data_IF_733782050239
#
_entry.id   IF_733782050239
#
_cell.length_a   1.000
_cell.length_b   1.000
_cell.length_c   1.000
_cell.angle_alpha   90.00
_cell.angle_beta   90.00
_cell.angle_gamma   90.00
#
_symmetry.space_group_name_H-M   'P 1'
#
loop_
_entity.id
_entity.type
_entity.pdbx_description
1 polymer ?
#
# COMPACT_ATOMS: atom_id res chain seq x y z
N UNK A 1 36.24 23.04 -17.66
CA UNK A 1 35.87 24.44 -17.21
C UNK A 1 36.83 25.74 -18.17
N UNK A 2 38.04 25.85 -18.68
CA UNK A 2 38.78 26.47 -19.36
C UNK A 2 37.75 26.38 -20.91
N UNK A 3 37.46 25.32 -21.49
CA UNK A 3 36.49 25.09 -22.38
C UNK A 3 35.20 26.15 -22.67
N UNK A 4 34.41 26.21 -21.36
CA UNK A 4 33.01 26.93 -21.57
C UNK A 4 33.85 28.88 -20.97
N UNK A 5 35.08 28.76 -20.93
CA UNK A 5 35.28 30.38 -20.59
C UNK A 5 35.66 30.72 -22.03
N UNK A 6 36.61 29.99 -22.76
CA UNK A 6 36.65 30.27 -24.13
C UNK A 6 35.35 30.58 -25.04
N UNK A 7 34.43 29.53 -24.43
CA UNK A 7 33.29 30.07 -25.39
C UNK A 7 33.32 30.89 -25.35
N UNK A 8 32.34 31.44 -23.79
CA UNK A 8 31.80 32.55 -23.47
C UNK A 8 32.82 33.93 -23.89
N UNK A 9 34.43 34.13 -23.98
CA UNK A 9 35.37 34.86 -24.54
C UNK A 9 34.63 35.03 -26.32
N UNK A 10 35.29 33.86 -26.54
CA UNK A 10 34.48 33.72 -28.00
C UNK A 10 33.24 34.02 -28.60
N UNK A 11 32.03 34.26 -27.93
CA UNK A 11 30.87 34.38 -28.21
C UNK A 11 30.94 36.71 -28.31
N UNK A 12 32.11 36.86 -27.20
CA UNK A 12 32.05 38.46 -26.92
C UNK A 12 32.93 38.79 -28.29
N UNK A 13 33.83 38.44 -28.78
CA UNK A 13 35.01 38.26 -29.59
C UNK A 13 33.84 38.20 -31.06
N UNK A 14 33.06 37.73 -31.13
CA UNK A 14 32.59 37.37 -32.41
C UNK A 14 30.76 38.03 -32.43
N UNK A 15 30.73 38.98 -31.15
CA UNK A 15 29.68 39.85 -31.77
C UNK A 15 30.10 41.75 -32.17
N UNK A 16 29.79 41.34 -33.47
CA UNK A 16 28.90 42.01 -34.11
C UNK A 16 27.48 41.69 -33.75
N UNK A 17 27.14 42.49 -33.53
CA UNK A 17 26.03 42.69 -32.81
C UNK A 17 24.93 42.16 -33.93
N UNK A 18 24.66 41.01 -34.67
CA UNK A 18 23.66 40.72 -35.49
C UNK A 18 23.00 39.40 -34.56
N UNK A 19 21.74 39.58 -34.74
CA UNK A 19 20.71 38.91 -34.27
C UNK A 19 20.74 37.52 -34.13
N UNK A 20 21.34 36.77 -32.69
CA UNK A 20 20.77 35.33 -32.77
C UNK A 20 19.61 35.36 -32.27
N UNK A 21 18.50 35.27 -33.25
CA UNK A 21 17.12 34.71 -32.69
C UNK A 21 17.28 32.57 -32.70
N UNK A 22 17.56 32.15 -31.87
CA UNK A 22 17.70 30.90 -31.08
C UNK A 22 18.00 30.32 -30.11
N UNK A 23 16.63 30.21 -29.38
CA UNK A 23 16.69 29.03 -28.34
C UNK A 23 18.30 28.79 -27.29
N UNK A 24 18.39 29.69 -26.47
CA UNK A 24 19.30 29.47 -25.86
C UNK A 24 19.00 30.53 -24.33
N UNK A 25 18.37 30.38 -23.66
CA UNK A 25 17.48 31.03 -22.07
C UNK A 25 18.88 30.42 -21.35
N UNK A 26 19.69 31.03 -21.46
CA UNK A 26 20.72 30.94 -19.86
C UNK A 26 19.60 30.76 -18.54
N UNK A 27 19.62 29.76 -17.44
CA UNK A 27 18.78 30.15 -16.44
C UNK A 27 19.53 31.17 -15.57
N UNK A 28 18.98 32.10 -14.50
CA UNK A 28 19.28 32.80 -13.49
C UNK A 28 20.37 32.02 -13.29
N UNK A 29 20.69 30.65 -12.87
CA UNK A 29 21.54 29.93 -11.94
C UNK A 29 22.92 29.89 -12.58
N UNK A 30 22.81 29.75 -14.03
CA UNK A 30 23.77 29.72 -14.98
C UNK A 30 25.11 30.81 -14.96
N UNK A 31 24.13 32.30 -14.75
CA UNK A 31 24.64 33.79 -14.77
C UNK A 31 25.35 33.94 -13.41
N UNK A 32 24.97 33.35 -12.51
CA UNK A 32 24.64 33.56 -11.32
C UNK A 32 26.53 32.71 -10.45
N UNK A 33 26.58 31.92 -11.52
CA UNK A 33 27.74 31.01 -11.20
C UNK A 33 28.56 31.57 -12.01
N UNK A 34 28.96 32.53 -12.96
CA UNK A 34 29.10 33.14 -13.70
C UNK A 34 29.77 34.63 -13.74
N UNK A 35 29.04 34.72 -12.25
CA UNK A 35 29.39 36.31 -11.76
C UNK A 35 30.13 36.37 -11.10
N UNK A 36 29.71 35.20 -9.97
CA UNK A 36 30.88 35.05 -8.73
C UNK A 36 32.19 34.87 -9.09
N UNK A 37 32.91 34.59 -9.78
CA UNK A 37 34.14 34.59 -10.10
C UNK A 37 35.26 36.19 -11.11
N UNK A 38 33.97 36.86 -11.48
CA UNK A 38 34.89 38.05 -12.03
C UNK A 38 35.45 39.06 -11.08
N UNK A 39 36.47 38.99 -11.04
CA UNK A 39 37.59 40.27 -10.16
C UNK A 39 36.64 41.61 -10.97
N UNK A 40 37.07 42.55 -9.86
CA UNK A 40 36.27 44.11 -10.01
C UNK A 40 37.29 44.92 -11.06
N UNK A 41 38.49 44.71 -11.51
CA UNK A 41 39.33 44.76 -12.33
C UNK A 41 38.40 44.71 -13.90
N UNK A 42 38.01 43.41 -14.45
CA UNK A 42 37.39 43.08 -15.55
C UNK A 42 36.10 43.22 -15.44
N UNK A 43 34.82 43.71 -14.75
CA UNK A 43 33.89 44.70 -14.91
C UNK A 43 34.29 45.79 -14.64
N UNK A 44 35.24 47.01 -14.00
CA UNK A 44 35.29 47.46 -14.29
C UNK A 44 35.62 48.12 -15.95
N UNK A 45 36.55 47.27 -16.64
CA UNK A 45 37.05 47.49 -17.71
C UNK A 45 35.58 47.31 -18.89
N UNK A 46 34.76 46.03 -18.26
CA UNK A 46 33.40 46.07 -19.64
C UNK A 46 33.02 47.30 -19.50
N UNK A 47 32.40 48.20 -18.60
CA UNK A 47 31.78 49.42 -17.72
C UNK A 47 32.23 50.80 -18.88
N UNK A 48 33.57 50.72 -18.64
CA UNK A 48 34.24 51.73 -20.09
C UNK A 48 34.03 51.63 -21.00
N UNK A 49 34.08 50.20 -21.81
CA UNK A 49 33.84 49.40 -22.72
C UNK A 49 32.53 49.98 -23.19
N UNK A 50 31.53 49.83 -22.33
CA UNK A 50 29.60 50.42 -22.66
C UNK A 50 29.99 51.45 -23.06
N UNK A 51 30.59 52.60 -22.14
CA UNK A 51 30.58 54.02 -22.20
C UNK A 51 31.01 54.78 -23.75
N UNK A 52 32.27 53.85 -23.84
CA UNK A 52 32.64 54.54 -25.08
C UNK A 52 32.29 53.80 -26.35
N UNK A 53 31.49 53.37 -25.92
CA UNK A 53 30.37 52.80 -27.12
C UNK A 53 28.91 53.53 -27.49
N UNK A 54 28.33 53.61 -25.74
CA UNK A 54 27.73 54.57 -25.77
C UNK A 54 27.69 56.16 -26.41
N UNK A 55 29.02 56.62 -25.91
CA UNK A 55 29.95 57.79 -26.71
C UNK A 55 30.17 58.07 -28.11
N UNK A 56 30.05 57.26 -28.99
CA UNK A 56 30.37 56.74 -30.24
C UNK A 56 29.13 56.51 -31.07
N UNK A 57 27.59 56.39 -30.52
CA UNK A 57 26.50 56.32 -31.08
C UNK A 57 26.07 57.74 -30.42
N UNK A 58 26.05 58.78 -29.80
CA UNK A 58 25.90 60.20 -29.65
C UNK A 58 24.98 60.16 -28.31
N UNK A 59 24.79 59.17 -27.60
CA UNK A 59 23.69 58.60 -26.79
C UNK A 59 24.12 59.63 -25.53
N UNK A 60 23.46 60.66 -24.94
CA UNK A 60 23.77 61.40 -23.74
C UNK A 60 24.02 60.20 -22.58
N UNK A 61 25.03 60.03 -22.08
CA UNK A 61 25.53 58.91 -21.15
C UNK A 61 24.63 60.08 -19.68
N UNK A 62 24.00 59.83 -19.05
CA UNK A 62 22.83 59.94 -18.26
C UNK A 62 23.75 59.93 -16.77
N UNK A 63 23.49 61.14 -15.89
CA UNK A 63 23.81 60.94 -14.36
C UNK A 63 24.35 59.68 -13.83
N UNK A 64 23.54 58.93 -14.44
CA UNK A 64 23.70 57.58 -13.58
C UNK A 64 24.88 56.65 -14.10
N UNK A 65 25.61 56.67 -15.08
CA UNK A 65 27.05 56.35 -15.21
C UNK A 65 28.46 57.42 -14.81
N UNK A 66 28.01 58.44 -14.00
CA UNK A 66 28.74 59.32 -13.25
C UNK A 66 28.58 58.82 -12.02
N UNK A 67 27.37 58.76 -11.72
CA UNK A 67 27.37 58.30 -10.26
C UNK A 67 27.68 56.92 -9.60
N UNK A 68 27.44 55.50 -11.30
CA UNK A 68 28.28 54.40 -10.66
C UNK A 68 29.72 54.55 -10.54
N UNK A 69 29.88 55.60 -11.76
CA UNK A 69 31.63 55.79 -11.45
C UNK A 69 32.53 55.81 -10.11
N UNK A 70 31.68 57.08 -9.35
CA UNK A 70 32.12 57.50 -8.32
C UNK A 70 32.30 57.09 -7.30
N UNK A 71 30.50 55.73 -7.31
CA UNK A 71 30.57 54.76 -5.93
C UNK A 71 31.51 53.77 -6.36
N UNK A 72 32.18 53.60 -7.89
CA UNK A 72 33.20 52.59 -7.99
C UNK A 72 34.47 52.74 -7.21
N UNK A 73 34.41 53.70 -7.64
CA UNK A 73 36.02 54.47 -7.37
C UNK A 73 36.22 54.87 -5.37
N UNK A 74 34.68 55.02 -4.94
CA UNK A 74 34.90 55.28 -3.53
C UNK A 74 35.33 53.71 -2.79
N UNK A 75 34.27 53.32 -3.66
CA UNK A 75 34.21 51.41 -3.28
C UNK A 75 35.53 50.53 -3.32
N UNK A 76 36.30 51.31 -4.19
CA UNK A 76 37.75 50.00 -3.91
C UNK A 76 38.60 50.31 -2.66
N UNK A 77 38.25 51.58 -2.16
CA UNK A 77 39.21 52.19 -1.44
C UNK A 77 38.66 51.23 0.31
N UNK A 78 37.08 50.98 0.15
CA UNK A 78 36.92 50.68 1.38
C UNK A 78 35.59 49.04 1.23
N UNK A 79 36.24 48.21 1.55
CA UNK A 79 35.86 46.50 1.44
C UNK A 79 34.65 46.48 2.09
N UNK A 80 33.16 46.32 2.10
CA UNK A 80 32.04 45.56 2.35
C UNK A 80 31.53 44.43 1.51
N UNK A 81 30.81 43.93 2.12
CA UNK A 81 30.00 42.47 0.85
C UNK A 81 28.68 43.32 -0.22
N UNK A 82 28.44 43.96 0.67
CA UNK A 82 26.88 44.30 0.35
C UNK A 82 26.50 45.35 -0.79
N UNK A 83 27.81 45.96 -1.40
CA UNK A 83 27.69 47.09 -2.31
C UNK A 83 27.98 46.37 -3.76
N UNK A 84 28.65 44.49 -3.58
CA UNK A 84 28.28 43.84 -5.34
C UNK A 84 26.91 43.77 -5.80
N UNK A 85 26.21 43.49 -4.72
CA UNK A 85 24.74 43.14 -4.97
C UNK A 85 23.93 44.43 -5.76
N UNK A 86 24.28 45.84 -5.24
CA UNK A 86 23.82 46.84 -6.06
C UNK A 86 24.12 47.23 -7.45
N UNK A 87 25.78 46.88 -7.33
CA UNK A 87 26.46 46.84 -8.84
C UNK A 87 25.72 46.37 -9.93
N UNK A 88 25.28 45.09 -9.44
CA UNK A 88 25.38 43.74 -10.28
C UNK A 88 23.87 44.04 -10.79
N UNK A 89 22.96 44.97 -10.08
CA UNK A 89 21.24 45.22 -10.30
C UNK A 89 21.31 46.44 -11.09
N UNK A 90 21.95 47.39 -11.03
CA UNK A 90 22.01 48.63 -11.96
C UNK A 90 22.88 48.12 -13.43
N UNK A 91 23.90 47.18 -13.32
CA UNK A 91 24.85 46.57 -14.80
C UNK A 91 23.43 45.78 -15.29
N UNK A 92 22.48 44.76 -14.59
CA UNK A 92 21.55 44.08 -15.33
C UNK A 92 20.15 45.24 -15.84
N UNK A 93 19.89 46.50 -15.17
CA UNK A 93 18.95 47.29 -15.81
C UNK A 93 19.58 48.28 -17.20
N UNK A 94 20.94 48.23 -17.20
CA UNK A 94 21.80 48.85 -18.19
C UNK A 94 21.44 48.26 -19.21
N UNK A 95 21.90 47.29 -19.44
CA UNK A 95 21.57 46.07 -20.19
C UNK A 95 20.30 45.61 -20.74
N UNK A 96 19.34 45.66 -20.05
CA UNK A 96 17.85 45.51 -20.47
C UNK A 96 17.60 46.96 -21.45
N UNK A 97 17.64 48.16 -20.66
CA UNK A 97 17.43 49.11 -21.52
C UNK A 97 18.32 49.53 -22.70
N UNK A 98 19.26 49.07 -22.49
CA UNK A 98 19.76 49.01 -23.95
C UNK A 98 19.31 48.21 -25.37
N UNK A 99 18.86 46.85 -24.34
CA UNK A 99 18.22 45.72 -25.28
C UNK A 99 16.96 46.12 -26.17
N UNK A 100 16.10 46.64 -25.44
CA UNK A 100 14.86 47.65 -25.27
C UNK A 100 14.86 48.54 -26.52
N UNK A 101 15.91 49.66 -26.13
CA UNK A 101 15.75 50.56 -27.07
C UNK A 101 16.54 50.35 -28.93
N UNK A 102 17.25 49.35 -28.64
CA UNK A 102 17.53 48.82 -29.92
C UNK A 102 17.24 47.75 -31.05
N UNK A 103 15.90 47.47 -29.61
CA UNK A 103 14.64 46.47 -30.28
C UNK A 103 13.86 47.35 -31.22
N UNK A 104 13.48 48.74 -30.36
CA UNK A 104 12.52 49.85 -30.99
C UNK A 104 13.27 50.67 -32.70
N UNK A 105 14.03 50.62 -32.51
CA UNK A 105 14.93 51.02 -33.97
C UNK A 105 15.23 50.12 -34.61
N UNK A 106 15.13 48.77 -34.63
CA UNK A 106 14.95 47.33 -35.24
C UNK A 106 13.71 47.38 -36.18
N UNK A 107 12.41 47.63 -35.19
CA UNK A 107 11.33 47.36 -35.31
C UNK A 107 10.84 48.43 -36.39
N UNK A 108 11.46 49.65 -36.86
CA UNK A 108 10.84 49.83 -37.95
C UNK A 108 11.80 50.46 -39.38
N UNK A 109 12.67 49.16 -39.41
CA UNK A 109 13.46 48.84 -40.73
C UNK A 109 13.20 48.08 -41.58
N UNK A 110 12.54 47.05 -41.29
CA UNK A 110 11.85 45.62 -42.07
C UNK A 110 10.82 45.53 -42.41
N UNK A 111 10.13 46.10 -42.96
CA UNK A 111 9.15 46.00 -43.50
C UNK A 111 9.71 45.24 -45.75
N UNK A 112 10.15 44.02 -45.64
CA UNK A 112 10.01 43.62 -47.02
C UNK A 112 9.71 42.29 -46.50
N UNK A 113 8.53 42.12 -47.34
CA UNK A 113 8.06 40.65 -47.81
C UNK A 113 8.98 38.94 -47.08
N UNK A 114 8.42 38.77 -46.39
CA UNK A 114 9.07 37.39 -46.46
C UNK A 114 7.19 36.14 -46.38
N UNK A 115 7.64 35.19 -47.07
CA UNK A 115 6.32 34.12 -47.29
C UNK A 115 5.85 33.79 -45.90
N UNK A 116 4.56 33.86 -45.50
CA UNK A 116 4.35 33.02 -44.13
C UNK A 116 4.17 31.10 -44.76
N UNK A 117 5.30 30.96 -44.54
CA UNK A 117 4.64 29.47 -44.98
C UNK A 117 4.76 28.86 -42.79
N UNK A 118 3.47 28.30 -42.70
CA UNK A 118 2.49 27.91 -42.08
C UNK A 118 3.12 26.63 -41.35
N UNK A 119 4.27 26.68 -40.43
CA UNK A 119 4.88 26.21 -39.85
C UNK A 119 3.97 25.15 -39.47
N UNK A 120 3.63 23.68 -39.29
CA UNK A 120 2.44 23.20 -39.04
C UNK A 120 3.17 22.07 -37.29
N UNK A 121 2.60 22.32 -36.52
CA UNK A 121 2.57 22.15 -34.78
C UNK A 121 2.50 20.63 -34.94
N UNK A 122 2.63 20.19 -36.03
CA UNK A 122 2.39 18.37 -36.41
C UNK A 122 3.96 17.72 -36.37
N UNK A 123 4.30 17.06 -35.44
CA UNK A 123 4.24 15.56 -34.75
C UNK A 123 4.30 15.55 -33.44
N UNK A 124 4.64 16.71 -32.88
CA UNK A 124 4.94 16.68 -31.27
C UNK A 124 3.86 15.78 -30.08
N UNK A 125 2.73 16.12 -30.41
CA UNK A 125 1.27 15.78 -30.14
C UNK A 125 1.27 14.91 -30.50
N UNK A 126 1.48 14.19 -31.73
CA UNK A 126 1.00 12.73 -32.28
C UNK A 126 2.12 11.79 -31.75
N UNK A 127 3.23 12.49 -31.31
CA UNK A 127 4.19 11.21 -30.32
C UNK A 127 3.80 11.18 -29.27
N UNK A 128 3.31 12.51 -28.28
CA UNK A 128 2.86 11.95 -27.18
C UNK A 128 1.33 11.58 -26.74
N UNK A 129 0.43 11.58 -28.02
CA UNK A 129 -0.88 10.88 -28.24
C UNK A 129 -0.12 10.05 -28.34
N UNK A 130 0.89 8.93 -29.35
CA UNK A 130 1.26 7.61 -29.65
C UNK A 130 2.14 6.68 -28.15
N UNK A 131 2.36 7.73 -27.22
CA UNK A 131 2.89 7.04 -26.59
C UNK A 131 1.92 7.26 -25.11
N UNK A 132 1.09 8.25 -25.24
CA UNK A 132 -0.12 8.02 -23.66
C UNK A 132 -1.06 6.73 -24.40
N UNK A 133 -1.10 6.42 -25.95
CA UNK A 133 -1.87 5.31 -26.12
C UNK A 133 -1.61 3.70 -25.96
N UNK A 134 0.08 3.83 -26.11
CA UNK A 134 0.91 2.75 -26.03
C UNK A 134 0.82 2.29 -24.33
N UNK A 135 0.93 3.52 -23.25
CA UNK A 135 0.37 3.46 -21.80
C UNK A 135 -0.78 3.19 -21.47
N UNK A 136 -1.58 2.90 -22.12
CA UNK A 136 -3.20 3.26 -21.85
C UNK A 136 -4.12 2.26 -22.33
N UNK A 137 -3.18 1.51 -23.77
CA UNK A 137 -4.08 0.70 -24.26
C UNK A 137 -2.76 -0.45 -24.82
N UNK A 138 -2.16 -0.04 -25.09
CA UNK A 138 -1.07 -1.69 -25.67
C UNK A 138 -0.74 -2.14 -24.20
N UNK A 139 -0.05 -1.38 -23.08
CA UNK A 139 0.33 -2.24 -21.85
C UNK A 139 -0.70 -3.12 -20.94
N UNK A 140 -1.89 -2.41 -20.84
CA UNK A 140 -2.81 -2.68 -20.09
C UNK A 140 -2.89 -3.97 -21.33
N UNK A 141 -3.76 -3.61 -22.02
CA UNK A 141 -4.16 -5.06 -22.93
C UNK A 141 -2.98 -6.38 -23.30
N UNK A 142 -1.69 -6.19 -23.30
CA UNK A 142 -0.64 -6.78 -23.00
C UNK A 142 -0.60 -7.77 -21.99
N UNK A 143 -1.10 -6.64 -20.67
CA UNK A 143 -0.83 -7.69 -19.03
C UNK A 143 -1.83 -8.59 -19.09
N UNK A 144 -3.17 -7.82 -19.49
CA UNK A 144 -4.37 -7.95 -19.39
C UNK A 144 -4.76 -9.27 -19.71
N UNK A 145 -3.98 -9.64 -21.30
CA UNK A 145 -3.69 -10.98 -22.36
C UNK A 145 -3.26 -11.97 -21.16
N UNK A 146 -2.63 -12.10 -20.89
CA UNK A 146 -1.78 -12.80 -20.06
C UNK A 146 -2.61 -13.84 -18.99
N UNK A 147 -4.00 -13.07 -18.44
CA UNK A 147 -4.72 -13.51 -17.99
C UNK A 147 -6.27 -14.87 -18.78
N UNK A 148 -5.28 -14.69 -19.84
CA UNK A 148 -6.21 -15.95 -20.96
C UNK A 148 -5.20 -16.48 -21.29
N UNK A 149 -3.99 -16.64 -21.12
CA UNK A 149 -3.31 -17.83 -21.70
C UNK A 149 -3.46 -19.11 -20.71
N UNK A 150 -3.55 -20.17 -21.42
CA UNK A 150 -3.91 -21.79 -20.57
C UNK A 150 -3.02 -21.83 -19.57
N UNK A 151 -1.47 -21.27 -19.51
CA UNK A 151 -0.45 -21.71 -18.71
C UNK A 151 -0.70 -21.53 -17.54
N UNK A 152 -0.18 -22.47 -16.78
CA UNK A 152 -0.84 -23.04 -15.31
C UNK A 152 0.16 -21.74 -14.49
N UNK A 153 0.99 -20.96 -14.61
CA UNK A 153 1.06 -20.07 -13.78
C UNK A 153 0.60 -18.39 -13.87
N UNK A 154 -0.03 -18.27 -15.58
CA UNK A 154 -1.00 -17.00 -15.67
C UNK A 154 -2.08 -17.31 -15.16
N UNK A 155 -2.87 -18.72 -15.16
CA UNK A 155 -3.87 -18.98 -14.48
C UNK A 155 -4.26 -18.87 -13.18
N UNK A 156 -3.16 -19.26 -12.35
CA UNK A 156 -2.86 -18.99 -10.87
C UNK A 156 -2.70 -17.65 -10.85
N UNK A 157 -2.37 -16.69 -11.35
CA UNK A 157 -2.27 -15.09 -11.21
C UNK A 157 -3.35 -14.82 -11.22
N UNK A 158 -4.19 -15.60 -12.10
CA UNK A 158 -5.69 -14.93 -13.07
C UNK A 158 -6.95 -15.00 -11.65
N UNK A 159 -6.79 -16.22 -11.02
CA UNK A 159 -7.65 -16.88 -10.05
C UNK A 159 -6.56 -16.25 -8.93
N UNK A 160 -5.86 -15.95 -8.07
CA UNK A 160 -5.44 -15.30 -7.42
C UNK A 160 -6.47 -13.76 -7.44
N UNK A 161 -6.42 -13.22 -8.93
CA UNK A 161 -6.49 -11.76 -9.03
C UNK A 161 -8.27 -11.54 -8.74
N UNK A 162 -8.96 -12.58 -9.65
CA UNK A 162 -10.62 -12.61 -9.28
C UNK A 162 -10.48 -12.73 -8.29
N UNK A 163 -10.39 -14.13 -7.31
CA UNK A 163 -10.39 -14.22 -5.92
C UNK A 163 -10.70 -12.72 -5.30
N UNK A 164 -9.11 -12.44 -5.39
CA UNK A 164 -9.19 -11.15 -4.50
C UNK A 164 -10.21 -9.64 -4.85
N UNK A 165 -10.51 -9.76 -5.90
CA UNK A 165 -11.12 -8.78 -6.37
C UNK A 165 -13.26 -9.16 -5.89
N UNK A 166 -13.19 -10.39 -6.17
CA UNK A 166 -14.62 -10.56 -6.26
C UNK A 166 -15.15 -10.96 -4.39
N UNK A 167 -13.94 -11.20 -3.74
CA UNK A 167 -14.49 -11.04 -2.10
C UNK A 167 -13.83 -9.64 -1.72
N UNK A 168 -13.22 -8.40 -2.01
CA UNK A 168 -13.02 -7.17 -1.82
C UNK A 168 -14.72 -6.47 -2.13
N UNK A 169 -15.59 -6.84 -0.66
CA UNK A 169 -16.74 -6.38 -0.97
C UNK A 169 -17.02 -5.06 -2.11
N UNK A 170 -16.98 -4.07 -2.22
CA UNK A 170 -17.88 -3.01 -2.98
C UNK A 170 -16.24 -2.84 -4.47
N UNK A 171 -15.77 -3.70 -4.74
CA UNK A 171 -14.21 -3.29 -5.57
C UNK A 171 -14.69 -5.12 -6.46
N UNK A 172 -15.30 -5.84 -6.09
CA UNK A 172 -15.87 -7.04 -7.28
C UNK A 172 -15.72 -6.41 -9.05
N UNK A 173 -16.29 -5.11 -9.11
CA UNK A 173 -16.20 -4.38 -10.31
C UNK A 173 -14.76 -4.51 -10.66
N UNK A 174 -13.68 -5.22 -10.15
CA UNK A 174 -12.34 -4.98 -10.73
C UNK A 174 -12.25 -6.48 -11.96
N UNK A 175 -12.54 -7.23 -11.05
CA UNK A 175 -13.32 -8.76 -12.00
C UNK A 175 -14.18 -8.62 -12.90
N UNK A 176 -15.21 -7.95 -12.89
CA UNK A 176 -16.47 -7.82 -13.75
C UNK A 176 -15.92 -7.20 -14.99
N UNK A 177 -15.36 -5.91 -14.75
CA UNK A 177 -14.79 -5.73 -15.91
C UNK A 177 -14.15 -6.54 -17.46
N UNK A 178 -13.65 -7.12 -17.09
CA UNK A 178 -12.36 -8.01 -17.41
C UNK A 178 -12.85 -9.61 -17.64
N UNK A 179 -13.64 -10.53 -16.51
CA UNK A 179 -13.92 -11.42 -16.99
C UNK A 179 -15.53 -11.86 -16.49
N UNK A 180 -15.77 -12.89 -18.00
CA UNK A 180 -17.40 -12.72 -18.16
C UNK A 180 -17.53 -13.88 -16.83
N UNK A 181 -19.10 -13.88 -16.21
CA UNK A 181 -19.73 -14.20 -15.01
C UNK A 181 -19.67 -15.66 -15.31
N UNK A 182 -19.46 -16.77 -16.31
CA UNK A 182 -18.89 -18.00 -16.16
C UNK A 182 -17.69 -18.02 -15.69
N UNK A 183 -16.70 -17.57 -16.04
CA UNK A 183 -15.24 -17.58 -15.41
C UNK A 183 -14.81 -17.10 -14.17
N UNK A 184 -15.82 -16.20 -13.70
CA UNK A 184 -15.88 -15.91 -12.11
C UNK A 184 -16.14 -16.80 -11.48
N UNK A 185 -17.26 -17.22 -11.86
CA UNK A 185 -17.77 -18.88 -10.97
C UNK A 185 -17.61 -19.77 -11.07
N UNK A 186 -16.42 -20.37 -12.74
CA UNK A 186 -15.22 -21.35 -12.44
C UNK A 186 -14.32 -20.90 -11.14
N UNK A 187 -13.93 -19.96 -11.14
CA UNK A 187 -12.96 -19.56 -10.23
C UNK A 187 -13.28 -19.67 -8.62
N UNK A 188 -14.50 -18.96 -8.70
CA UNK A 188 -14.80 -18.87 -7.07
C UNK A 188 -15.74 -20.20 -6.46
N UNK A 189 -15.69 -20.93 -7.41
CA UNK A 189 -16.11 -22.25 -7.20
C UNK A 189 -15.50 -23.55 -7.06
N UNK A 190 -13.48 -23.01 -7.86
CA UNK A 190 -12.67 -24.60 -7.89
C UNK A 190 -12.49 -24.66 -6.41
N UNK A 191 -12.71 -23.93 -5.34
CA UNK A 191 -12.22 -24.16 -4.12
C UNK A 191 -12.64 -25.06 -2.86
N UNK A 192 -13.69 -25.96 -3.09
CA UNK A 192 -14.36 -26.60 -2.23
C UNK A 192 -13.89 -27.90 -2.07
N UNK A 193 -12.91 -28.16 -1.26
CA UNK A 193 -12.21 -29.58 -1.14
C UNK A 193 -13.68 -30.54 -1.46
N UNK A 194 -13.24 -31.92 -1.78
CA UNK A 194 -14.75 -32.59 -1.35
C UNK A 194 -14.82 -32.82 -0.16
N UNK A 195 -15.94 -33.30 0.36
CA UNK A 195 -15.83 -33.26 2.04
C UNK A 195 -15.47 -35.02 2.44
N UNK A 196 -14.25 -34.54 3.50
CA UNK A 196 -13.68 -36.09 3.96
C UNK A 196 -14.33 -36.77 4.72
N UNK A 197 -15.11 -37.41 4.85
CA UNK A 197 -15.54 -38.82 5.64
C UNK A 197 -14.51 -38.90 6.48
N UNK A 198 -14.44 -38.35 7.73
CA UNK A 198 -13.50 -38.38 8.69
C UNK A 198 -13.80 -38.75 10.20
N UNK A 199 -13.90 -39.55 10.90
CA UNK A 199 -13.54 -39.91 12.40
C UNK A 199 -12.40 -39.18 12.60
N UNK A 200 -12.83 -37.98 13.56
CA UNK A 200 -11.85 -37.27 14.06
C UNK A 200 -10.57 -37.70 14.88
N UNK A 201 -9.68 -37.88 14.15
CA UNK A 201 -7.85 -38.17 15.63
C UNK A 201 -8.24 -37.57 17.07
N UNK A 202 -8.55 -38.74 17.33
CA UNK A 202 -8.71 -38.78 19.22
C UNK A 202 -7.16 -38.60 19.30
N UNK A 203 -6.98 -37.38 20.00
CA UNK A 203 -5.98 -37.42 20.77
C UNK A 203 -5.10 -38.24 21.18
N UNK A 204 -4.75 -39.37 21.24
CA UNK A 204 -3.88 -40.33 22.51
C UNK A 204 -3.35 -38.94 23.84
N UNK A 205 -4.21 -39.56 24.97
CA UNK A 205 -3.63 -39.06 26.08
C UNK A 205 -3.47 -37.67 26.10
N UNK A 206 -4.14 -36.55 26.04
CA UNK A 206 -4.19 -34.87 26.52
C UNK A 206 -3.13 -34.78 28.02
N UNK A 207 -2.46 -35.13 28.23
CA UNK A 207 -1.68 -34.89 29.58
C UNK A 207 -1.27 -33.07 29.74
N UNK A 208 -2.09 -32.85 31.03
CA UNK A 208 -1.76 -31.37 31.39
C UNK A 208 -1.15 -30.59 31.07
N UNK A 209 -0.79 -29.55 30.66
CA UNK A 209 0.96 -28.95 30.36
C UNK A 209 0.94 -27.44 31.22
N UNK A 210 2.19 -27.55 31.79
CA UNK A 210 2.03 -26.27 31.81
C UNK A 210 1.69 -24.81 31.06
N UNK A 211 0.83 -23.96 31.46
CA UNK A 211 0.55 -22.81 31.11
C UNK A 211 1.52 -21.94 30.67
N UNK A 212 1.59 -22.06 29.48
CA UNK A 212 2.78 -21.46 28.25
C UNK A 212 2.55 -20.74 27.33
N UNK A 213 2.53 -19.25 27.05
CA UNK A 213 2.27 -18.82 26.21
C UNK A 213 3.18 -18.21 25.31
N UNK A 214 3.55 -18.56 23.52
CA UNK A 214 4.74 -17.58 23.15
C UNK A 214 4.27 -17.13 21.94
N UNK A 215 4.66 -15.97 21.84
CA UNK A 215 4.41 -15.09 20.56
C UNK A 215 5.35 -15.40 19.16
N UNK A 216 5.06 -15.55 18.11
CA UNK A 216 6.06 -15.76 16.91
C UNK A 216 5.84 -14.68 16.03
N UNK A 217 7.19 -14.04 15.33
CA UNK A 217 6.67 -12.90 13.67
C UNK A 217 6.66 -14.16 12.55
N UNK A 218 5.34 -13.60 11.83
CA UNK A 218 5.33 -14.35 10.90
C UNK A 218 5.24 -13.51 9.73
N UNK A 219 6.00 -13.78 8.85
CA UNK A 219 6.58 -12.50 8.07
C UNK A 219 7.30 -13.73 6.28
N UNK A 220 6.77 -12.78 5.62
CA UNK A 220 6.90 -13.13 3.97
C UNK A 220 7.09 -11.76 3.52
N UNK A 221 7.60 -12.35 1.67
CA UNK A 221 7.47 -11.12 0.68
C UNK A 221 6.09 -10.31 0.85
N UNK A 222 5.18 -11.21 0.85
CA UNK A 222 4.05 -10.35 0.65
C UNK A 222 3.11 -9.95 1.71
N UNK A 223 3.21 -10.46 3.03
CA UNK A 223 2.59 -10.58 4.42
C UNK A 223 3.66 -10.59 5.68
N UNK A 224 2.53 -9.88 6.61
CA UNK A 224 3.32 -9.94 7.71
C UNK A 224 2.20 -10.46 8.88
N UNK A 225 2.59 -10.82 9.98
CA UNK A 225 1.47 -11.07 11.43
C UNK A 225 2.23 -11.66 12.21
N UNK A 226 1.23 -12.36 13.23
CA UNK A 226 2.03 -12.79 14.18
C UNK A 226 1.25 -14.23 14.63
N UNK A 227 1.99 -15.16 15.26
CA UNK A 227 1.17 -16.19 15.49
C UNK A 227 1.36 -16.45 17.02
N UNK A 228 0.27 -16.66 18.18
CA UNK A 228 0.09 -17.43 19.34
C UNK A 228 0.43 -18.94 19.23
N UNK A 229 1.29 -19.35 20.22
CA UNK A 229 0.94 -20.78 20.65
C UNK A 229 1.01 -20.97 21.97
N UNK A 230 -0.29 -21.68 22.44
CA UNK A 230 -0.60 -21.49 23.79
C UNK A 230 -0.55 -23.40 24.48
N UNK A 231 -0.05 -23.88 25.26
CA UNK A 231 0.55 -24.96 25.47
C UNK A 231 -0.72 -26.04 26.01
N UNK A 232 -1.33 -24.82 26.82
CA UNK A 232 -2.35 -25.84 27.40
C UNK A 232 -3.90 -25.84 26.92
N UNK A 233 -4.12 -26.21 26.41
CA UNK A 233 -6.06 -26.15 25.20
C UNK A 233 -6.71 -25.93 26.85
N UNK A 234 -6.80 -25.84 27.82
CA UNK A 234 -7.73 -25.67 28.21
C UNK A 234 -8.04 -24.20 28.71
N UNK A 235 -6.59 -23.70 28.59
CA UNK A 235 -6.88 -22.00 28.55
C UNK A 235 -7.70 -21.61 27.58
N UNK A 236 -8.03 -21.69 26.46
CA UNK A 236 -8.32 -21.90 25.51
C UNK A 236 -10.50 -22.04 25.14
N UNK A 237 -11.11 -21.22 25.07
CA UNK A 237 -12.40 -20.91 25.11
C UNK A 237 -13.17 -19.69 24.41
N UNK A 238 -14.61 -19.57 24.23
CA UNK A 238 -14.94 -18.56 23.34
C UNK A 238 -15.82 -17.72 24.01
N UNK A 239 -15.39 -16.76 23.93
CA UNK A 239 -16.20 -15.44 24.54
C UNK A 239 -16.96 -14.59 23.67
N UNK A 240 -18.22 -14.22 24.65
CA UNK A 240 -19.23 -13.37 24.05
C UNK A 240 -19.49 -12.25 24.51
N UNK A 241 -19.89 -11.26 23.62
CA UNK A 241 -19.83 -9.81 23.62
C UNK A 241 -21.27 -9.50 24.90
N UNK A 242 -20.77 -9.01 25.76
CA UNK A 242 -21.97 -8.67 26.85
C UNK A 242 -22.88 -7.76 26.28
N UNK A 243 -23.37 -7.50 24.84
CA UNK A 243 -24.06 -6.72 24.14
C UNK A 243 -25.00 -8.02 23.09
N UNK A 244 -24.97 -8.87 23.60
CA UNK A 244 -24.96 -10.11 22.25
C UNK A 244 -26.58 -10.06 21.91
N UNK A 245 -26.85 -10.27 20.71
CA UNK A 245 -27.88 -9.97 19.94
C UNK A 245 -28.31 -8.24 19.60
N UNK A 246 -27.62 -7.67 20.21
CA UNK A 246 -27.54 -6.42 20.21
C UNK A 246 -27.12 -5.59 19.19
N UNK A 247 -25.37 -5.71 20.08
CA UNK A 247 -24.10 -5.64 19.02
C UNK A 247 -22.87 -6.17 19.70
N UNK A 248 -21.79 -6.01 18.63
CA UNK A 248 -20.86 -6.31 19.46
C UNK A 248 -19.98 -5.81 20.19
N UNK A 249 -18.86 -5.70 20.77
CA UNK A 249 -17.90 -5.05 21.13
C UNK A 249 -16.18 -5.82 20.40
N UNK A 250 -15.27 -4.36 20.96
CA UNK A 250 -14.03 -4.62 20.79
C UNK A 250 -13.35 -5.90 20.95
N UNK A 251 -12.58 -6.15 20.09
CA UNK A 251 -11.86 -7.92 21.16
C UNK A 251 -11.33 -7.71 22.47
N UNK A 252 -10.21 -6.33 22.64
CA UNK A 252 -9.79 -5.74 23.89
C UNK A 252 -11.12 -5.95 24.95
N UNK A 253 -12.12 -5.29 24.86
CA UNK A 253 -13.64 -4.86 25.77
C UNK A 253 -13.43 -6.53 25.85
N UNK A 254 -14.02 -7.38 24.98
CA UNK A 254 -14.32 -8.85 25.03
C UNK A 254 -13.45 -9.75 25.95
N UNK A 255 -11.72 -9.34 26.01
CA UNK A 255 -10.81 -10.37 26.84
C UNK A 255 -10.56 -9.33 28.07
N UNK A 256 -11.01 -8.21 28.48
CA UNK A 256 -11.32 -7.20 29.48
C UNK A 256 -12.28 -8.10 30.42
N UNK A 257 -13.56 -8.42 29.59
CA UNK A 257 -15.12 -8.77 30.18
C UNK A 257 -14.51 -10.21 30.84
N UNK A 258 -13.89 -10.64 30.30
CA UNK A 258 -13.29 -12.27 31.05
C UNK A 258 -12.59 -12.42 31.36
N UNK A 259 -11.33 -11.28 31.84
CA UNK A 259 -9.84 -11.50 32.67
C UNK A 259 -9.07 -11.81 32.02
N UNK A 260 -9.21 -12.61 30.68
CA UNK A 260 -8.75 -12.92 29.46
C UNK A 260 -7.13 -12.03 29.31
N UNK A 261 -5.75 -13.37 28.75
CA UNK A 261 -4.66 -12.49 28.50
C UNK A 261 -4.59 -12.31 27.02
N UNK A 262 -5.15 -13.30 26.78
CA UNK A 262 -5.47 -13.29 24.62
C UNK A 262 -6.22 -12.97 24.14
N UNK A 263 -6.39 -13.13 22.79
CA UNK A 263 -7.65 -13.46 22.24
C UNK A 263 -7.76 -13.02 20.36
N UNK A 264 -8.39 -13.89 19.81
CA UNK A 264 -8.64 -13.36 18.21
C UNK A 264 -9.98 -13.34 17.92
N UNK A 265 -10.12 -12.72 16.78
CA UNK A 265 -11.25 -13.00 16.16
C UNK A 265 -12.05 -14.23 15.91
N UNK A 266 -13.22 -14.36 16.46
CA UNK A 266 -14.50 -15.75 16.40
C UNK A 266 -14.64 -15.90 14.50
N UNK A 267 -15.90 -16.11 14.95
CA UNK A 267 -16.92 -16.32 13.18
C UNK A 267 -16.82 -15.20 12.50
N UNK A 268 -17.38 -15.19 11.47
CA UNK A 268 -18.19 -14.47 10.38
C UNK A 268 -19.16 -13.65 11.18
N UNK A 269 -19.90 -12.35 10.55
CA UNK A 269 -21.13 -12.15 11.34
C UNK A 269 -22.02 -11.50 10.12
N UNK A 270 -23.42 -11.48 10.58
CA UNK A 270 -24.38 -10.66 9.30
C UNK A 270 -23.84 -9.15 9.92
N UNK A 271 -23.07 -8.80 8.47
CA UNK A 271 -22.46 -7.76 7.80
C UNK A 271 -23.34 -6.43 7.50
N UNK A 272 -24.67 -6.76 7.43
CA UNK A 272 -25.54 -6.03 5.69
C UNK A 272 -24.88 -4.57 5.77
N UNK A 273 -23.80 -4.00 4.29
CA UNK A 273 -23.84 -2.92 3.89
C UNK A 273 -22.16 -2.70 4.35
N UNK A 274 -21.55 -3.72 5.08
CA UNK A 274 -20.08 -3.10 6.28
C UNK A 274 -20.42 -2.17 7.43
N UNK A 275 -22.01 -2.13 7.79
CA UNK A 275 -22.48 -1.53 8.87
C UNK A 275 -23.31 -2.24 9.60
N UNK A 276 -22.88 -3.71 9.80
CA UNK A 276 -23.52 -4.66 10.66
C UNK A 276 -22.93 -4.17 12.17
N UNK A 277 -24.19 -4.44 12.70
CA UNK A 277 -23.76 -4.66 14.21
C UNK A 277 -23.28 -5.49 15.07
N UNK A 278 -22.90 -6.51 14.42
CA UNK A 278 -21.85 -7.54 14.80
C UNK A 278 -22.77 -7.94 16.11
N UNK A 279 -24.20 -8.02 16.36
CA UNK A 279 -25.30 -8.72 16.74
C UNK A 279 -24.92 -10.02 16.73
N UNK A 280 -24.93 -10.76 15.41
CA UNK A 280 -25.15 -12.46 15.62
C UNK A 280 -24.19 -13.02 15.12
N UNK A 281 -23.28 -14.45 15.09
CA UNK A 281 -22.18 -14.80 14.27
C UNK A 281 -23.37 -15.70 13.15
N UNK A 282 -22.55 -15.52 11.97
CA UNK A 282 -22.77 -16.75 11.18
C UNK A 282 -22.51 -18.16 11.70
N UNK A 283 -23.43 -18.75 11.45
CA UNK A 283 -23.49 -19.85 12.09
C UNK A 283 -23.97 -20.22 13.88
N UNK A 284 -23.60 -21.72 14.13
CA UNK A 284 -23.88 -22.07 15.41
C UNK A 284 -22.56 -21.67 15.87
N UNK A 285 -22.54 -21.20 17.71
CA UNK A 285 -22.36 -20.48 18.45
C UNK A 285 -22.31 -21.17 19.72
N UNK A 286 -21.68 -21.95 20.36
CA UNK A 286 -20.96 -22.55 21.20
C UNK A 286 -20.15 -22.28 22.28
N UNK A 287 -20.58 -21.91 24.00
CA UNK A 287 -19.55 -22.06 24.82
C UNK A 287 -19.95 -22.15 26.04
N UNK A 288 -19.08 -22.37 27.28
CA UNK A 288 -19.59 -23.22 27.82
C UNK A 288 -20.38 -24.39 28.42
N UNK A 289 -20.59 -25.16 26.66
CA UNK A 289 -21.44 -26.36 26.61
C UNK A 289 -22.87 -25.71 26.45
N UNK A 290 -22.83 -24.78 26.10
CA UNK A 290 -24.34 -24.09 25.66
C UNK A 290 -23.97 -23.25 24.56
N UNK A 291 -25.33 -23.76 23.87
CA UNK A 291 -25.58 -23.23 22.67
C UNK A 291 -26.29 -22.24 22.82
N UNK A 292 -25.46 -20.68 22.18
CA UNK A 292 -25.47 -19.54 22.76
C UNK A 292 -26.28 -18.80 21.40
N UNK A 293 -26.09 -19.24 20.46
CA UNK A 293 -26.85 -18.47 19.02
C UNK A 293 -26.82 -20.19 18.27
N UNK A 294 -28.25 -20.66 17.18
CA UNK A 294 -28.47 -21.27 16.83
C UNK A 294 -29.45 -20.59 15.39
N UNK A 295 -28.58 -20.46 14.18
CA UNK A 295 -29.40 -20.04 13.11
C UNK A 295 -30.23 -21.11 12.50
N UNK A 296 -30.91 -22.25 12.76
CA UNK A 296 -31.71 -23.33 12.71
C UNK A 296 -31.19 -23.95 10.84
N UNK A 297 -29.63 -24.20 10.64
CA UNK A 297 -29.22 -24.07 9.47
C UNK A 297 -29.46 -26.24 9.41
N UNK A 298 -29.31 -26.97 8.16
CA UNK A 298 -29.53 -28.49 8.54
C UNK A 298 -28.27 -28.81 8.56
N UNK A 299 -26.75 -28.51 8.57
CA UNK A 299 -25.54 -28.47 9.20
C UNK A 299 -25.10 -27.72 9.59
N UNK A 300 -24.11 -28.00 10.28
CA UNK A 300 -23.29 -26.67 10.60
C UNK A 300 -21.19 -27.22 10.30
N UNK A 301 -20.85 -25.95 10.15
CA UNK A 301 -19.59 -26.09 10.17
C UNK A 301 -19.38 -25.82 11.75
N UNK A 302 -18.17 -26.40 12.06
CA UNK A 302 -17.60 -26.26 13.31
C UNK A 302 -15.97 -26.14 13.32
N UNK A 303 -15.59 -25.30 13.79
CA UNK A 303 -14.05 -25.47 14.53
C UNK A 303 -14.36 -24.70 15.67
N UNK A 304 -14.09 -26.20 16.90
CA UNK A 304 -14.39 -26.25 18.11
C UNK A 304 -13.57 -26.73 19.30
N UNK A 305 -13.25 -26.91 20.76
CA UNK A 305 -12.89 -27.58 21.80
C UNK A 305 -14.20 -28.68 22.12
N UNK A 306 -13.52 -29.88 22.55
CA UNK A 306 -14.56 -30.74 23.20
C UNK A 306 -14.05 -30.82 24.72
N UNK A 307 -14.76 -31.41 25.66
CA UNK A 307 -14.57 -31.63 27.09
C UNK A 307 -13.09 -32.21 27.44
N UNK A 308 -12.16 -32.89 26.60
CA UNK A 308 -11.17 -33.48 26.12
C UNK A 308 -10.28 -32.52 25.62
N UNK A 309 -10.44 -31.33 25.24
CA UNK A 309 -9.56 -30.31 24.60
C UNK A 309 -9.13 -30.53 23.23
N UNK A 310 -9.72 -31.74 22.51
CA UNK A 310 -9.37 -31.75 21.01
C UNK A 310 -10.49 -30.81 20.37
N UNK A 311 -9.80 -30.43 19.44
CA UNK A 311 -9.70 -29.21 18.55
C UNK A 311 -10.70 -30.20 17.03
N UNK A 312 -12.08 -30.19 17.33
CA UNK A 312 -12.97 -30.65 16.39
C UNK A 312 -12.95 -30.25 15.37
N UNK A 313 -12.79 -30.76 13.85
CA UNK A 313 -13.39 -29.18 12.73
C UNK A 313 -13.86 -30.33 11.51
N UNK A 314 -14.98 -29.91 11.32
CA UNK A 314 -16.11 -30.68 10.42
C UNK A 314 -17.51 -30.06 9.96
N UNK A 315 -18.26 -30.83 9.47
CA UNK A 315 -19.57 -30.79 9.25
C UNK A 315 -20.50 -31.78 9.42
N UNK A 316 -21.49 -31.20 10.71
CA UNK A 316 -22.44 -32.37 11.21
C UNK A 316 -23.93 -31.35 11.44
N UNK A 317 -24.79 -32.28 11.54
CA UNK A 317 -26.24 -32.68 11.83
C UNK A 317 -25.96 -31.37 13.35
N UNK A 318 -27.09 -31.43 13.85
CA UNK A 318 -27.51 -30.46 15.22
C UNK A 318 -27.20 -31.78 16.26
N UNK A 319 -28.07 -32.93 15.50
CA UNK A 319 -28.30 -34.26 16.72
C UNK A 319 -26.85 -34.81 17.00
N UNK A 320 -25.91 -34.71 15.47
CA UNK A 320 -24.35 -35.20 15.48
C UNK A 320 -23.27 -34.34 16.34
N UNK A 321 -23.55 -32.66 16.29
CA UNK A 321 -22.82 -31.72 17.09
C UNK A 321 -23.36 -32.24 19.12
N UNK A 322 -24.30 -32.69 19.10
CA UNK A 322 -25.22 -32.74 20.41
C UNK A 322 -23.75 -33.99 21.26
N UNK A 323 -23.47 -34.96 19.96
CA UNK A 323 -23.01 -36.20 20.67
C UNK A 323 -21.30 -35.53 20.81
N UNK A 324 -20.48 -34.64 20.50
CA UNK A 324 -19.29 -34.62 20.57
C UNK A 324 -19.09 -33.32 21.70
N UNK A 325 -19.84 -33.36 22.35
CA UNK A 325 -19.84 -32.90 24.13
C UNK A 325 -18.43 -31.61 23.84
N UNK A 326 -19.28 -30.65 22.85
CA UNK A 326 -18.37 -29.79 22.55
C UNK A 326 -18.81 -28.73 23.44
N UNK A 327 -17.71 -28.06 24.36
CA UNK A 327 -17.38 -26.75 25.10
C UNK A 327 -17.44 -25.39 24.66
N UNK A 328 -17.15 -25.05 23.67
CA UNK A 328 -16.58 -24.30 22.97
C UNK A 328 -16.49 -24.52 21.28
N UNK A 329 -17.25 -23.50 20.49
CA UNK A 329 -17.46 -23.88 19.25
C UNK A 329 -17.86 -22.58 18.39
N UNK A 330 -17.59 -22.32 17.49
CA UNK A 330 -17.46 -21.25 16.47
C UNK A 330 -17.33 -21.69 14.90
N UNK A 331 -18.16 -21.24 14.16
CA UNK A 331 -18.10 -21.88 12.46
C UNK A 331 -17.34 -20.57 11.93
N UNK A 332 -15.93 -21.97 11.38
CA UNK A 332 -14.63 -21.60 10.49
C UNK A 332 -15.51 -21.17 8.88
N UNK A 333 -14.66 -19.96 8.36
CA UNK A 333 -14.81 -20.06 7.03
C UNK A 333 -14.05 -20.65 6.29
N UNK A 334 -13.55 -21.52 6.10
CA UNK A 334 -12.38 -22.24 5.68
C UNK A 334 -11.76 -23.45 6.29
N UNK A 335 -12.05 -24.92 6.01
CA UNK A 335 -11.40 -25.71 7.00
C UNK A 335 -10.13 -26.20 6.19
N UNK A 336 -8.89 -26.28 6.33
CA UNK A 336 -7.73 -25.83 7.12
C UNK A 336 -6.94 -27.39 6.11
N UNK A 337 -6.98 -27.64 7.24
CA UNK A 337 -6.25 -29.54 7.81
C UNK A 337 -7.37 -30.29 8.66
N UNK A 338 -7.59 -31.39 8.47
CA UNK A 338 -8.58 -32.29 9.62
C UNK A 338 -7.73 -33.56 9.21
N UNK A 339 -7.21 -33.62 10.32
CA UNK A 339 -6.90 -34.98 10.92
C UNK A 339 -5.62 -35.23 10.21
N UNK A 340 -4.99 -34.22 10.11
CA UNK A 340 -3.11 -34.00 9.92
C UNK A 340 -3.49 -33.92 8.12
N UNK A 341 -4.91 -34.33 7.53
CA UNK A 341 -4.99 -33.59 5.94
C UNK A 341 -5.09 -32.57 5.63
N UNK A 342 -4.18 -32.06 4.66
CA UNK A 342 -3.90 -30.82 3.83
C UNK A 342 -5.51 -30.61 3.61
N UNK A 343 -6.29 -29.50 3.37
CA UNK A 343 -7.43 -29.42 2.24
C UNK A 343 -7.11 -29.04 1.28
N UNK A 344 -6.49 -28.09 1.05
CA UNK A 344 -5.62 -27.34 -0.17
C UNK A 344 -4.67 -28.08 -1.35
N UNK A 345 -4.96 -28.72 -1.83
CA UNK A 345 -3.47 -29.53 -2.38
C UNK A 345 -2.86 -28.98 -3.75
N UNK A 346 -3.99 -28.37 -4.35
CA UNK A 346 -3.03 -27.22 -5.21
C UNK A 346 -3.72 -25.60 -5.48
N UNK A 347 -3.25 -24.67 -5.78
CA UNK A 347 -3.72 -23.49 -6.19
C UNK A 347 -3.92 -22.71 -4.93
N UNK A 348 -4.47 -21.41 -4.54
CA UNK A 348 -4.34 -20.29 -3.46
C UNK A 348 -5.46 -20.67 -2.26
N UNK A 349 -6.60 -21.77 -2.96
CA UNK A 349 -7.42 -22.24 -1.58
C UNK A 349 -8.59 -21.46 -1.98
N UNK A 350 -8.32 -20.68 -2.90
CA UNK A 350 -9.45 -19.69 -2.94
C UNK A 350 -9.58 -17.73 -2.36
N UNK A 351 -10.71 -17.24 -2.68
CA UNK A 351 -10.73 -16.27 -1.79
C UNK A 351 -9.27 -15.09 -1.65
N UNK A 352 -8.42 -15.16 -2.39
CA UNK A 352 -7.55 -13.97 -2.58
C UNK A 352 -6.74 -13.24 -1.81
N UNK A 353 -6.00 -12.27 -1.93
CA UNK A 353 -4.92 -12.14 -0.96
C UNK A 353 -5.75 -11.38 0.48
N UNK A 354 -5.82 -11.50 1.58
CA UNK A 354 -6.49 -10.40 2.47
C UNK A 354 -5.89 -11.36 4.09
N UNK A 355 -5.68 -9.63 4.88
CA UNK A 355 -5.91 -10.05 6.48
C UNK A 355 -6.42 -11.73 6.44
N UNK A 356 -5.90 -12.07 7.31
CA UNK A 356 -6.61 -13.70 7.71
C UNK A 356 -6.58 -13.82 9.39
N UNK A 357 -7.78 -14.28 9.27
CA UNK A 357 -7.48 -14.89 11.13
C UNK A 357 -7.44 -16.51 11.05
N UNK A 358 -6.86 -17.71 11.50
CA UNK A 358 -7.07 -19.22 11.53
C UNK A 358 -6.45 -19.54 13.17
N UNK A 359 -7.27 -20.47 13.61
CA UNK A 359 -6.89 -21.43 14.53
C UNK A 359 -6.65 -23.12 14.17
N UNK A 360 -5.10 -23.57 14.86
CA UNK A 360 -5.05 -24.87 14.59
C UNK A 360 -5.13 -25.68 16.00
N UNK A 361 -4.99 -27.05 16.09
CA UNK A 361 -4.09 -27.46 16.91
C UNK A 361 -3.12 -28.79 16.37
N UNK A 362 -2.24 -28.77 17.21
CA UNK A 362 -0.97 -29.48 17.25
C UNK A 362 -1.08 -30.66 17.76
N UNK A 363 -0.36 -32.01 17.25
CA UNK A 363 -0.77 -33.48 18.11
C UNK A 363 -0.26 -33.21 19.05
N UNK A 364 0.37 -32.63 20.04
CA UNK A 364 0.72 -32.23 21.35
C UNK A 364 -0.28 -31.68 22.21
N UNK A 365 -1.98 -31.38 21.84
CA UNK A 365 -2.62 -30.81 22.63
C UNK A 365 -2.42 -29.21 21.86
N UNK A 366 -1.29 -28.51 21.75
CA UNK A 366 -1.17 -27.07 21.28
C UNK A 366 -2.22 -25.86 20.74
N UNK A 367 -2.47 -24.95 20.99
CA UNK A 367 -3.18 -24.44 19.94
C UNK A 367 -2.32 -23.45 19.72
N UNK A 368 -2.65 -23.21 18.42
CA UNK A 368 -1.82 -22.28 17.22
C UNK A 368 -3.42 -21.05 17.16
N UNK A 369 -2.97 -19.53 17.37
CA UNK A 369 -3.54 -18.53 16.57
C UNK A 369 -3.14 -18.00 15.82
N UNK A 370 -3.54 -17.71 14.54
CA UNK A 370 -2.68 -17.02 13.38
C UNK A 370 -3.05 -15.87 13.26
N UNK A 371 -2.37 -14.62 12.97
CA UNK A 371 -3.43 -13.49 12.32
C UNK A 371 -2.51 -12.50 11.42
N UNK A 372 -2.92 -12.57 10.35
CA UNK A 372 -1.98 -12.22 8.97
C UNK A 372 -2.49 -10.76 8.82
N UNK A 373 -1.95 -9.77 8.87
CA UNK A 373 -1.90 -8.53 8.52
C UNK A 373 -2.37 -7.83 6.44
N UNK A 374 -3.15 -7.26 6.13
CA UNK A 374 -3.35 -7.17 5.26
C UNK A 374 -4.39 -6.16 4.73
N UNK A 375 -4.19 -5.71 3.20
CA UNK A 375 -5.01 -4.77 2.54
C UNK A 375 -3.99 -3.30 3.08
N UNK A 376 -2.54 -3.60 3.43
CA UNK A 376 -2.13 -2.01 3.91
C UNK A 376 -0.24 -2.31 2.85
N UNK A 377 0.69 -1.36 3.11
CA UNK A 377 1.48 -0.97 2.48
C UNK A 377 2.97 -1.84 2.96
N UNK A 378 2.75 -2.37 4.36
CA UNK A 378 3.60 -3.69 4.72
C UNK A 378 2.83 -4.73 4.74
N UNK A 379 1.74 -5.11 4.40
CA UNK A 379 1.30 -6.25 4.40
C UNK A 379 -0.16 -6.59 3.54
N UNK A 380 0.36 -7.14 1.67
CA UNK A 380 -1.18 -7.16 1.14
C UNK A 380 -1.89 -8.29 1.37
N UNK A 381 -1.42 -9.34 2.10
CA UNK A 381 -2.41 -10.57 3.06
C UNK A 381 -1.75 -11.67 2.32
N UNK A 382 -2.69 -13.03 3.12
CA UNK A 382 -2.03 -14.20 2.84
C UNK A 382 -3.35 -14.65 2.26
N UNK A 383 -3.01 -15.97 0.95
CA UNK A 383 -3.99 -17.05 0.87
C UNK A 383 -4.62 -17.76 1.84
N UNK A 384 -5.77 -18.76 1.82
CA UNK A 384 -6.09 -19.96 2.67
C UNK A 384 -5.12 -20.71 2.65
N UNK A 385 -3.82 -21.03 1.31
CA UNK A 385 -3.36 -21.99 1.62
C UNK A 385 -1.81 -21.71 2.54
N UNK A 386 -1.70 -19.81 2.15
CA UNK A 386 -0.49 -19.56 3.50
C UNK A 386 -0.68 -20.04 4.30
N UNK A 387 -2.00 -19.59 5.02
CA UNK A 387 -2.29 -19.75 6.40
C UNK A 387 -2.79 -21.40 7.14
N UNK A 388 -2.70 -22.81 6.07
CA UNK A 388 -2.47 -23.64 5.93
C UNK A 388 -1.38 -24.05 5.80
N UNK A 389 -0.59 -23.87 5.56
CA UNK A 389 0.89 -24.01 5.01
C UNK A 389 1.85 -23.29 6.31
N UNK A 390 2.00 -22.41 7.30
CA UNK A 390 1.82 -21.71 8.08
C UNK A 390 1.16 -23.15 9.24
N UNK A 391 0.16 -22.97 9.17
CA UNK A 391 -0.55 -23.79 10.51
C UNK A 391 0.17 -25.50 10.84
N UNK A 392 0.16 -26.00 9.29
CA UNK A 392 1.22 -27.36 9.21
C UNK A 392 2.76 -26.74 9.43
N UNK A 393 2.87 -26.23 9.15
CA UNK A 393 4.61 -26.03 9.54
C UNK A 393 4.78 -25.76 11.10
N UNK A 394 4.11 -25.38 11.73
CA UNK A 394 4.19 -25.61 13.22
C UNK A 394 3.37 -26.83 13.72
N UNK A 395 2.72 -27.42 12.97
CA UNK A 395 2.46 -28.75 13.38
C UNK A 395 1.28 -29.44 13.37
N UNK A 396 0.08 -28.51 12.94
CA UNK A 396 -1.44 -28.37 13.26
C UNK A 396 -1.94 -29.66 12.65
N UNK A 397 -2.16 -30.68 13.10
CA UNK A 397 -3.38 -31.41 12.50
C UNK A 397 -4.67 -31.30 12.54
N UNK A 398 -5.33 -30.19 12.91
CA UNK A 398 -6.45 -29.45 12.57
C UNK A 398 -6.61 -28.53 12.41
N UNK A 399 -7.59 -27.77 12.09
CA UNK A 399 -7.10 -26.23 11.63
C UNK A 399 -8.32 -25.41 10.70
N UNK A 400 -8.67 -24.31 10.56
CA UNK A 400 -9.79 -23.79 10.06
C UNK A 400 -8.76 -22.47 10.02
N UNK A 401 -9.77 -21.89 8.96
CA UNK A 401 -9.77 -19.87 9.16
C UNK A 401 -11.08 -19.75 9.55
N UNK A 402 -11.07 -18.67 10.45
CA UNK A 402 -12.01 -18.23 10.97
C UNK A 402 -12.23 -16.87 10.16
N UNK A 403 -13.27 -15.47 10.59
CA UNK A 403 -13.42 -14.17 9.93
C UNK A 403 -12.12 -13.53 9.77
N UNK A 404 -12.30 -13.24 8.42
CA UNK A 404 -11.06 -12.04 8.20
C UNK A 404 -11.19 -10.69 7.64
N UNK A 405 -10.07 -10.31 6.94
CA UNK A 405 -10.61 -8.69 6.63
C UNK A 405 -10.27 -8.15 7.51
N UNK A 406 -11.33 -6.69 7.78
CA UNK A 406 -11.20 -5.97 8.62
C UNK A 406 -11.64 -6.44 10.10
N UNK A 407 -12.05 -7.68 10.25
CA UNK A 407 -12.06 -8.77 11.43
C UNK A 407 -11.00 -9.41 12.19
N UNK A 408 -9.98 -9.37 11.09
CA UNK A 408 -8.40 -9.76 11.85
C UNK A 408 -8.27 -8.72 12.56
N UNK A 409 -7.60 -9.65 13.79
CA UNK A 409 -7.10 -8.95 15.02
C UNK A 409 -6.51 -9.84 15.90
N UNK A 410 -5.57 -9.42 16.47
CA UNK A 410 -4.77 -10.16 17.79
C UNK A 410 -4.52 -9.17 18.52
N UNK A 411 -5.00 -9.53 19.95
CA UNK A 411 -4.82 -9.47 21.46
C UNK A 411 -3.91 -10.11 22.51
N UNK A 412 -2.98 -9.50 22.89
CA UNK A 412 -1.96 -10.34 23.73
C UNK A 412 -1.22 -9.53 24.90
N UNK A 413 -1.80 -9.63 26.01
CA UNK A 413 -0.78 -9.00 26.99
C UNK A 413 -1.03 -7.61 27.05
N UNK A 414 -2.06 -7.18 27.32
CA UNK A 414 -2.26 -5.61 27.51
C UNK A 414 -2.40 -4.59 26.33
N UNK A 415 -2.23 -5.61 25.02
CA UNK A 415 -1.88 -5.02 23.73
C UNK A 415 -2.53 -5.85 22.15
N UNK A 416 -2.77 -4.91 21.51
CA UNK A 416 -3.42 -5.42 19.91
C UNK A 416 -1.80 -5.70 18.95
N UNK A 417 -1.40 -6.61 19.37
CA UNK A 417 0.05 -6.85 18.58
C UNK A 417 -0.46 -7.10 16.85
N UNK A 418 -1.45 -7.05 16.47
CA UNK A 418 -1.45 -6.68 14.27
C UNK A 418 -2.05 -5.58 14.38
N UNK A 419 -2.23 -5.08 12.94
CA UNK A 419 -2.66 -4.07 12.48
C UNK A 419 -4.05 -4.30 11.73
N UNK A 420 -5.29 -3.97 12.26
CA UNK A 420 -6.58 -4.45 11.94
C UNK A 420 -6.24 -3.29 10.20
N UNK A 421 -6.76 -4.26 9.05
CA UNK A 421 -6.91 -3.53 8.06
C UNK A 421 -8.64 -2.29 7.83
N UNK A 422 -8.99 -1.68 9.07
CA UNK A 422 -10.30 -0.75 9.09
C UNK A 422 -9.75 0.46 9.25
N UNK A 423 -8.44 0.37 9.45
CA UNK A 423 -8.05 1.77 9.91
C UNK A 423 -8.14 2.11 10.99
N UNK A 424 -8.54 1.57 12.05
CA UNK A 424 -8.14 1.67 13.28
C UNK A 424 -6.58 1.31 13.65
N UNK A 425 -6.78 1.50 15.29
CA UNK A 425 -5.95 0.44 16.31
C UNK A 425 -6.03 -0.58 17.30
N UNK A 426 -7.89 -0.44 17.32
CA UNK A 426 -8.49 -1.55 18.32
C UNK A 426 -9.74 -2.64 17.42
N UNK A 427 -9.46 -2.74 16.04
CA UNK A 427 -10.40 -3.58 15.58
C UNK A 427 -11.51 -2.86 14.84
N UNK A 428 -12.50 -4.12 15.14
CA UNK A 428 -14.03 -3.67 14.96
C UNK A 428 -14.95 -4.85 15.30
N UNK A 429 -16.33 -4.11 15.86
CA UNK A 429 -16.77 -4.97 16.72
C UNK A 429 -17.32 -6.68 16.30
N UNK A 430 -17.32 -7.65 17.14
CA UNK A 430 -17.45 -9.12 16.92
C UNK A 430 -18.54 -9.12 17.90
N UNK A 431 -19.06 -10.29 17.96
CA UNK A 431 -20.06 -11.02 18.71
C UNK A 431 -19.42 -11.68 19.52
N UNK A 432 -18.12 -12.58 19.09
CA UNK A 432 -17.53 -13.19 19.43
C UNK A 432 -16.24 -13.50 19.32
N UNK A 433 -15.62 -13.92 20.46
CA UNK A 433 -14.02 -14.24 20.25
C UNK A 433 -13.49 -15.34 20.89
N UNK A 434 -12.40 -15.59 19.92
CA UNK A 434 -11.56 -16.85 20.92
C UNK A 434 -10.61 -16.36 21.69
N UNK A 435 -10.69 -16.70 23.02
CA UNK A 435 -9.93 -16.20 24.24
C UNK A 435 -8.67 -17.17 24.79
N UNK A 436 -7.85 -16.61 25.50
CA UNK A 436 -7.12 -17.78 26.22
C UNK A 436 -6.76 -17.20 27.60
N UNK A 437 -7.53 -17.58 28.68
CA UNK A 437 -7.60 -17.41 29.96
C UNK A 437 -6.34 -16.94 30.92
N UNK A 438 -6.39 -16.52 32.01
CA UNK A 438 -4.88 -16.44 32.94
C UNK A 438 -4.85 -17.34 33.32
N UNK A 439 -3.75 -18.15 34.09
CA UNK A 439 -3.24 -19.28 34.86
C UNK A 439 -3.91 -19.54 36.46
#
# INVERSE_FOLDING_TARGET
MQNKVDEFENALDKTKIEAYTGDYYWRARDIQFLLEECTWSKLYKSILRIEKNCNADGLDTSRDIIRTKTTINDSYERYTVDDFYLSNIIAYQLFAEYNNKSAKNNFSAENQKLDYEKRSIKPFWLYLFSVLTALIVVIPVTLFSIFYIPFKPFRELRNLYIGTAMTTYSHQWLAKIFFSEETINEVMNTDVPPELDINTIKLDVYTKKENKIQIFDISSSNYSGKLLKISNPEQVFVGISNNFGTRGQFLEDIVDNYDAVAGINGSGFVDEGGKGKAAYPVGILISEGNIIYDPNYKEYDIIGLDTDNNLIVGTYTKNELLKLNLRDAVEPFYKLIINGEKRIKSGNGGYGLHPRTAIGQTLDGSILMLVIDGRQLHSIGATMKDCQDILSSYGAINAAALDGGSSSIMYYDGEIKTKPSNGTTYGRYLPSAILVGKD
#
